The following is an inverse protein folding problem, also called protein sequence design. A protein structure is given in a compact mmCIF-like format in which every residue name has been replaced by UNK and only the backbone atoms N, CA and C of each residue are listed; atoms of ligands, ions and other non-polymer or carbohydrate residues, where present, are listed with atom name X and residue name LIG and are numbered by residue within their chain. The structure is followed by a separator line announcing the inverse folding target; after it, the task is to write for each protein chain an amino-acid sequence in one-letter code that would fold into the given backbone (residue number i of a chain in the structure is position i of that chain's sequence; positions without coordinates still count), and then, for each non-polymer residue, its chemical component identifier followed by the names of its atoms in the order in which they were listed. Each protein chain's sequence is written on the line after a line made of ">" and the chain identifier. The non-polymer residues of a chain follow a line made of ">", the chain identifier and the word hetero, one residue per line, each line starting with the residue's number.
data_IF_958565704859
#
_entry.id   IF_958565704859
#
_cell.length_a   1.000
_cell.length_b   1.000
_cell.length_c   1.000
_cell.angle_alpha   90.00
_cell.angle_beta   90.00
_cell.angle_gamma   90.00
#
_symmetry.space_group_name_H-M   'P 1'
#
loop_
_entity.id
_entity.type
_entity.pdbx_description
1 polymer ?
#
# COMPACT_ATOMS: atom_id res chain seq x y z
N UNK A 1 -9.53 -5.46 8.01
CA UNK A 1 -8.58 -6.54 8.85
C UNK A 1 -8.10 -7.69 7.63
N UNK A 2 -6.86 -7.67 7.63
CA UNK A 2 -5.96 -8.50 6.55
C UNK A 2 -6.57 -9.82 6.01
N UNK A 3 -7.77 -10.45 6.77
CA UNK A 3 -8.00 -11.53 6.42
C UNK A 3 -8.86 -11.66 5.15
N UNK A 4 -9.59 -11.12 4.57
CA UNK A 4 -10.12 -10.97 3.28
C UNK A 4 -9.49 -10.46 2.34
N UNK A 5 -8.14 -10.15 2.29
CA UNK A 5 -6.90 -10.16 1.51
C UNK A 5 -6.35 -11.51 0.95
N UNK A 6 -6.87 -12.00 0.24
CA UNK A 6 -6.00 -13.47 0.52
C UNK A 6 -4.87 -14.04 -0.22
N UNK A 7 -3.81 -13.09 0.21
CA UNK A 7 -2.43 -13.67 -0.25
C UNK A 7 -1.36 -12.85 1.03
N UNK A 8 -0.37 -13.50 1.72
CA UNK A 8 0.15 -13.40 2.44
C UNK A 8 1.56 -12.23 2.11
N UNK A 9 1.33 -12.00 0.72
CA UNK A 9 2.51 -11.36 0.17
C UNK A 9 2.29 -9.52 -0.33
N UNK A 10 1.27 -9.63 0.06
CA UNK A 10 0.39 -7.77 -0.02
C UNK A 10 0.53 -7.40 1.36
N UNK A 11 0.52 -7.90 2.23
CA UNK A 11 0.42 -7.44 3.87
C UNK A 11 1.29 -6.55 3.76
N UNK A 12 2.43 -6.69 4.00
CA UNK A 12 3.54 -5.50 3.71
C UNK A 12 3.27 -4.32 3.15
N UNK A 13 2.32 -4.35 1.87
CA UNK A 13 1.74 -3.21 0.97
C UNK A 13 1.04 -2.65 1.97
N UNK A 14 -0.07 -3.46 2.89
CA UNK A 14 -1.03 -2.65 3.10
C UNK A 14 -0.34 -1.88 4.92
N UNK A 15 0.75 -2.58 5.53
CA UNK A 15 1.82 -1.88 6.27
C UNK A 15 2.27 -0.39 5.71
N UNK A 16 2.64 -0.99 4.83
CA UNK A 16 3.60 0.55 4.05
C UNK A 16 2.38 1.67 3.48
N UNK A 17 1.35 1.16 3.39
CA UNK A 17 0.06 2.60 3.22
C UNK A 17 -0.18 2.92 4.81
N UNK A 18 -0.33 2.23 5.92
CA UNK A 18 -0.57 2.65 6.94
C UNK A 18 0.52 4.03 7.42
N UNK A 19 1.53 3.07 7.28
CA UNK A 19 2.70 3.84 7.66
C UNK A 19 3.18 5.47 6.60
N UNK A 20 2.30 5.60 5.76
CA UNK A 20 2.74 6.48 4.26
C UNK A 20 1.84 7.83 5.26
N UNK A 21 1.00 7.77 6.38
CA UNK A 21 0.35 8.49 6.65
C UNK A 21 1.32 9.48 7.67
N UNK A 22 2.08 8.74 8.15
CA UNK A 22 3.51 8.98 9.16
C UNK A 22 4.67 9.74 8.62
N UNK A 23 4.37 9.68 7.10
CA UNK A 23 5.84 10.15 6.47
C UNK A 23 5.36 11.62 5.81
N UNK A 24 6.09 12.44 5.78
CA UNK A 24 6.42 13.80 4.96
C UNK A 24 5.96 13.36 3.24
N UNK A 25 5.55 12.48 2.77
CA UNK A 25 5.27 12.41 1.49
C UNK A 25 4.10 12.24 1.22
N UNK A 26 3.46 12.58 -0.34
CA UNK A 26 2.26 12.37 -1.17
C UNK A 26 2.02 11.13 -1.31
N UNK A 27 1.39 10.38 -1.79
CA UNK A 27 0.22 9.26 -2.10
C UNK A 27 0.72 8.85 -3.39
N UNK A 28 0.74 9.95 -3.94
CA UNK A 28 1.67 10.31 -5.80
C UNK A 28 2.78 9.59 -5.43
N UNK A 29 4.32 10.02 -4.14
CA UNK A 29 5.49 9.66 -5.03
C UNK A 29 5.28 8.43 -4.31
N UNK A 30 4.18 8.05 -3.24
CA UNK A 30 4.66 6.44 -3.24
C UNK A 30 4.26 5.63 -4.14
N UNK A 31 3.30 5.61 -5.29
CA UNK A 31 2.91 5.01 -6.14
C UNK A 31 3.67 5.18 -7.35
N UNK A 32 4.74 6.44 -7.52
CA UNK A 32 5.53 6.22 -8.65
C UNK A 32 6.51 5.06 -8.37
N UNK A 33 7.19 4.95 -6.46
CA UNK A 33 8.07 4.26 -6.20
C UNK A 33 7.36 2.98 -6.42
N UNK A 34 6.12 2.69 -6.51
CA UNK A 34 5.77 1.34 -6.21
C UNK A 34 5.98 0.70 -7.90
N UNK A 35 5.19 1.88 -8.61
CA UNK A 35 5.26 1.37 -10.10
C UNK A 35 6.94 1.36 -10.76
N UNK A 36 7.89 1.76 -10.06
CA UNK A 36 9.00 2.12 -10.51
C UNK A 36 9.43 0.43 -10.21
N UNK A 37 9.02 -0.13 -9.07
CA UNK A 37 9.94 -1.62 -8.50
C UNK A 37 9.34 -2.50 -8.29
N UNK A 38 7.80 -2.31 -8.37
CA UNK A 38 6.89 -3.97 -8.29
C UNK A 38 7.21 -4.41 -9.84
N UNK A 39 7.12 -5.50 -9.82
CA UNK A 39 6.56 -5.93 -11.65
C UNK A 39 5.27 -5.70 -11.93
N UNK A 40 5.44 -5.40 -12.75
CA UNK A 40 3.93 -4.86 -13.87
C UNK A 40 2.73 -5.89 -13.23
N UNK A 41 2.80 -7.38 -13.34
CA UNK A 41 1.95 -8.00 -13.07
C UNK A 41 1.43 -7.97 -11.58
N UNK A 42 2.27 -7.31 -10.85
CA UNK A 42 2.09 -7.35 -9.07
C UNK A 42 1.58 -5.75 -8.99
N UNK A 43 1.44 -4.73 -9.45
CA UNK A 43 1.48 -3.35 -9.14
C UNK A 43 -0.24 -3.17 -8.29
N UNK A 44 -0.73 -3.79 -9.52
CA UNK A 44 -1.95 -3.43 -8.98
C UNK A 44 -2.51 -3.94 -7.86
N UNK A 45 -2.29 -4.79 -7.59
CA UNK A 45 -2.74 -5.89 -6.29
C UNK A 45 -1.79 -5.17 -5.24
N UNK A 46 -0.87 -4.81 -5.53
CA UNK A 46 0.05 -3.93 -4.44
C UNK A 46 -0.18 -2.62 -3.90
N UNK A 47 -0.77 -1.64 -4.79
CA UNK A 47 -1.05 -0.71 -5.07
C UNK A 47 -2.56 -0.42 -4.22
N UNK A 48 -3.66 -1.40 -4.12
CA UNK A 48 -4.85 -1.75 -3.63
C UNK A 48 -4.44 -1.91 -2.54
N UNK A 49 -3.65 -2.66 -2.38
CA UNK A 49 -3.11 -3.35 -0.86
C UNK A 49 -3.07 -1.74 -0.04
N UNK A 50 -1.77 -1.08 -0.40
CA UNK A 50 -1.25 -0.03 0.04
C UNK A 50 -2.28 1.05 0.41
N UNK A 51 -3.12 1.43 -0.66
CA UNK A 51 -4.73 2.29 -0.48
C UNK A 51 -5.56 2.13 1.05
N UNK A 52 -5.36 0.48 0.57
CA UNK A 52 -6.39 -0.19 2.04
C UNK A 52 -5.68 0.13 3.13
N UNK A 53 -4.41 -0.28 3.19
CA UNK A 53 -3.70 0.60 4.38
C UNK A 53 -3.29 2.20 5.04
N UNK A 54 -3.41 2.79 4.17
CA UNK A 54 -3.36 4.20 4.23
C UNK A 54 -5.09 4.77 4.52
N UNK A 55 -5.68 4.21 4.12
CA UNK A 55 -7.25 4.55 4.66
C UNK A 55 -7.07 4.40 5.98
N UNK A 56 -7.31 2.96 6.31
CA UNK A 56 -7.09 2.34 7.67
C UNK A 56 -6.33 3.71 9.04
N UNK A 57 -5.13 3.83 8.61
CA UNK A 57 -4.37 5.12 8.86
C UNK A 57 -5.36 6.18 8.97
N UNK A 58 -5.76 6.75 7.85
CA UNK A 58 -6.21 8.33 7.92
C UNK A 58 -7.24 8.40 8.35
N UNK A 59 -8.21 7.26 8.83
CA UNK A 59 -9.24 7.36 9.67
C UNK A 59 -8.98 7.74 11.37
N UNK A 60 -7.73 7.98 11.89
CA UNK A 60 -7.54 8.16 13.31
C UNK A 60 -7.19 9.83 13.82
#
# INVERSE_FOLDING_TARGET
>A
MAKEVGNTRTMNMVLAGALSVLTPFSAELWHQAMQARIPAKLVDMNLKAFEAGRACAATR
#
